data_IF_258450537300
#
_entry.id   IF_258450537300
#
_cell.length_a   1.000
_cell.length_b   1.000
_cell.length_c   1.000
_cell.angle_alpha   90.00
_cell.angle_beta   90.00
_cell.angle_gamma   90.00
#
_symmetry.space_group_name_H-M   'P 1'
#
loop_
_entity.id
_entity.type
_entity.pdbx_description
1 polymer ?
#
# COMPACT_ATOMS: atom_id res chain seq x y z
N UNK A 1 -4.26 9.51 4.64
CA UNK A 1 -5.58 9.19 4.53
C UNK A 1 -6.11 8.31 5.84
N UNK A 2 -7.10 7.78 5.73
CA UNK A 2 -8.13 7.08 6.47
C UNK A 2 -8.67 6.41 5.89
N UNK A 3 -7.63 4.59 6.36
CA UNK A 3 -8.48 3.40 5.75
C UNK A 3 -9.70 3.15 5.81
N UNK A 4 -10.16 3.67 6.94
CA UNK A 4 -12.06 3.36 7.00
C UNK A 4 -12.59 4.21 6.05
N UNK A 5 -11.98 5.14 6.17
CA UNK A 5 -12.84 6.16 5.24
C UNK A 5 -12.77 5.72 3.54
N UNK A 6 -11.17 5.69 3.47
CA UNK A 6 -10.78 6.19 1.99
C UNK A 6 -10.92 4.59 1.15
N UNK A 7 -10.75 3.71 2.25
CA UNK A 7 -9.94 2.46 1.56
C UNK A 7 -11.36 0.79 1.92
N UNK A 8 -12.42 1.12 2.57
CA UNK A 8 -12.80 -0.16 2.50
C UNK A 8 -14.69 0.83 3.36
N UNK A 9 -15.45 -0.44 3.44
CA UNK A 9 -16.95 -0.23 3.97
C UNK A 9 -16.62 -0.78 5.29
N UNK A 10 -16.73 -0.16 6.80
CA UNK A 10 -16.55 -1.08 7.87
C UNK A 10 -17.51 -1.64 8.23
N UNK A 11 -18.91 -1.35 7.58
CA UNK A 11 -20.17 -2.44 7.85
C UNK A 11 -20.34 -3.29 6.66
N UNK A 12 -19.75 -3.45 5.88
CA UNK A 12 -19.88 -4.53 4.62
C UNK A 12 -19.05 -5.70 5.36
N UNK A 13 -19.36 -6.85 4.58
CA UNK A 13 -18.51 -8.11 4.43
C UNK A 13 -16.87 -7.96 3.64
N UNK A 14 -16.19 -8.88 4.32
CA UNK A 14 -14.87 -9.27 3.32
C UNK A 14 -15.38 -9.23 1.98
N UNK A 15 -16.15 -9.89 1.59
CA UNK A 15 -16.75 -10.31 0.14
C UNK A 15 -17.11 -9.16 -0.82
N UNK A 16 -17.76 -8.27 0.47
CA UNK A 16 -18.87 -7.34 -0.65
C UNK A 16 -17.15 -6.27 -0.90
N UNK A 17 -16.16 -5.62 0.68
CA UNK A 17 -15.25 -5.45 0.22
C UNK A 17 -14.19 -5.85 -0.67
N UNK A 18 -14.17 -6.80 -0.84
CA UNK A 18 -13.60 -7.10 -2.34
C UNK A 18 -14.11 -6.95 -3.43
N UNK A 19 -15.50 -6.53 -3.72
CA UNK A 19 -16.43 -6.19 -4.75
C UNK A 19 -16.05 -4.37 -5.26
N UNK A 20 -15.09 -3.71 -4.10
CA UNK A 20 -15.55 -2.14 -4.02
C UNK A 20 -14.23 -1.81 -5.00
N UNK A 21 -14.71 -1.30 -6.30
CA UNK A 21 -13.90 -0.74 -7.52
C UNK A 21 -14.18 -1.41 -8.82
N UNK A 22 -14.63 -2.58 -8.39
CA UNK A 22 -14.95 -4.01 -9.95
C UNK A 22 -16.22 -4.00 -9.83
N UNK A 23 -17.05 -3.47 -9.15
CA UNK A 23 -18.52 -3.52 -9.44
C UNK A 23 -19.16 -3.99 -11.11
N UNK A 24 -18.13 -3.20 -11.83
CA UNK A 24 -18.40 -3.88 -13.56
C UNK A 24 -17.47 -4.49 -13.95
N UNK A 25 -17.10 -5.50 -13.14
CA UNK A 25 -15.40 -6.27 -13.58
C UNK A 25 -16.83 -7.70 -14.41
N UNK A 26 -16.54 -7.56 -15.33
CA UNK A 26 -17.36 -9.17 -16.02
C UNK A 26 -17.05 -10.33 -15.38
N UNK A 27 -15.82 -10.33 -14.18
CA UNK A 27 -15.94 -11.55 -13.81
C UNK A 27 -16.99 -11.79 -12.48
N UNK A 28 -17.44 -10.64 -11.75
CA UNK A 28 -18.27 -10.35 -10.79
C UNK A 28 -19.72 -10.10 -11.13
N UNK A 29 -20.18 -9.19 -12.50
CA UNK A 29 -20.90 -8.57 -12.94
C UNK A 29 -21.31 -9.04 -13.96
N UNK A 30 -23.17 -9.69 -14.44
CA UNK A 30 -23.52 -10.59 -15.32
C UNK A 30 -24.20 -9.70 -15.63
N UNK A 31 -24.44 -9.28 -16.75
CA UNK A 31 -25.93 -8.19 -17.20
C UNK A 31 -26.49 -7.75 -16.02
N UNK A 32 -25.43 -6.79 -15.65
CA UNK A 32 -26.11 -6.07 -14.53
C UNK A 32 -26.44 -6.52 -12.52
N UNK A 33 -26.28 -7.76 -12.83
CA UNK A 33 -26.25 -8.29 -12.02
C UNK A 33 -25.30 -8.98 -11.07
N UNK A 34 -24.61 -8.55 -9.66
CA UNK A 34 -23.57 -9.41 -9.16
C UNK A 34 -23.41 -10.71 -8.71
N UNK A 35 -22.52 -11.87 -9.76
CA UNK A 35 -22.41 -13.05 -9.45
C UNK A 35 -21.73 -13.69 -7.89
N UNK A 36 -22.30 -12.82 -6.59
CA UNK A 36 -22.16 -13.59 -5.44
C UNK A 36 -21.37 -14.69 -4.84
N UNK A 37 -21.85 -15.42 -5.84
CA UNK A 37 -20.80 -16.89 -5.87
C UNK A 37 -19.84 -16.84 -6.29
N UNK A 38 -19.85 -16.23 -7.51
CA UNK A 38 -17.59 -15.81 -7.97
C UNK A 38 -17.30 -15.22 -7.08
N UNK A 39 -17.82 -13.90 -6.77
CA UNK A 39 -16.91 -13.31 -5.28
C UNK A 39 -16.75 -13.80 -4.33
N UNK A 40 -17.31 -14.47 -3.64
CA UNK A 40 -17.30 -15.04 -2.57
C UNK A 40 -16.01 -16.26 -2.65
N UNK A 41 -15.85 -16.92 -4.19
CA UNK A 41 -14.76 -18.01 -4.05
C UNK A 41 -13.36 -17.21 -4.17
N UNK A 42 -13.85 -16.07 -4.74
CA UNK A 42 -12.49 -15.19 -5.19
C UNK A 42 -11.69 -14.96 -3.61
N UNK A 43 -13.27 -14.47 -3.09
CA UNK A 43 -12.52 -13.50 -1.16
C UNK A 43 -12.02 -14.66 -0.55
N UNK A 44 -12.33 -16.03 -0.54
CA UNK A 44 -11.43 -17.51 -0.47
C UNK A 44 -10.22 -17.45 -0.38
N UNK A 45 -10.07 -17.05 -1.64
CA UNK A 45 -8.48 -17.22 -2.14
C UNK A 45 -7.90 -16.38 -1.81
N UNK A 46 -8.33 -14.98 -1.50
CA UNK A 46 -7.42 -14.10 -1.56
C UNK A 46 -7.42 -14.30 0.36
N UNK A 47 -8.42 -14.37 0.76
CA UNK A 47 -8.29 -14.89 2.04
C UNK A 47 -7.11 -15.57 2.41
N UNK A 48 -6.84 -16.94 1.94
CA UNK A 48 -6.06 -17.57 1.82
C UNK A 48 -4.67 -17.51 1.31
N UNK A 49 -4.48 -16.35 0.12
CA UNK A 49 -3.14 -16.35 0.07
C UNK A 49 -2.78 -14.85 0.74
N UNK A 50 -3.30 -14.25 1.59
CA UNK A 50 -2.89 -12.82 2.10
C UNK A 50 -2.91 -13.80 3.86
N UNK A 51 -3.24 -14.71 4.18
CA UNK A 51 -3.35 -15.27 5.77
C UNK A 51 -4.05 -14.74 6.42
N UNK A 52 -5.21 -14.28 6.05
CA UNK A 52 -6.09 -12.98 6.57
C UNK A 52 -6.91 -14.04 7.73
N UNK A 53 -6.82 -13.70 8.98
CA UNK A 53 -7.61 -14.61 9.73
C UNK A 53 -8.79 -14.08 10.20
N UNK A 54 -9.86 -14.35 9.86
CA UNK A 54 -11.39 -14.23 10.02
C UNK A 54 -12.08 -15.43 10.11
N UNK A 55 -13.13 -15.19 11.07
CA UNK A 55 -14.20 -16.45 10.86
C UNK A 55 -14.97 -16.95 9.70
N UNK A 56 -15.24 -16.16 8.77
CA UNK A 56 -15.32 -16.26 7.77
C UNK A 56 -15.61 -15.17 6.57
N UNK A 57 -15.29 -15.31 5.46
CA UNK A 57 -15.70 -14.36 4.16
C UNK A 57 -17.16 -13.34 4.32
N UNK A 58 -18.01 -13.87 4.95
CA UNK A 58 -19.50 -12.76 5.43
C UNK A 58 -18.93 -12.23 6.64
N UNK A 59 -18.23 -12.66 7.81
CA UNK A 59 -17.46 -11.36 8.34
C UNK A 59 -17.65 -9.81 8.27
N UNK A 60 -17.70 -8.82 8.87
CA UNK A 60 -18.04 -7.41 8.49
C UNK A 60 -16.50 -7.14 9.04
N UNK A 61 -15.79 -6.74 7.70
CA UNK A 61 -14.45 -5.99 7.74
C UNK A 61 -14.20 -5.07 9.22
N UNK A 62 -15.02 -4.16 9.38
CA UNK A 62 -14.65 -3.54 10.77
C UNK A 62 -14.46 -4.36 12.21
N UNK A 63 -14.53 -5.54 12.20
CA UNK A 63 -14.34 -6.57 13.17
C UNK A 63 -12.96 -7.06 13.19
N UNK A 64 -12.27 -6.91 11.78
CA UNK A 64 -11.13 -7.46 12.10
C UNK A 64 -10.07 -6.70 12.87
N UNK A 65 -8.76 -6.71 13.10
CA UNK A 65 -7.73 -6.11 13.69
C UNK A 65 -6.86 -5.59 12.23
N UNK A 66 -6.57 -3.94 12.25
CA UNK A 66 -5.88 -3.03 11.78
C UNK A 66 -4.95 -4.06 10.57
N UNK A 67 -4.29 -4.75 11.10
CA UNK A 67 -3.52 -5.86 10.02
C UNK A 67 -4.34 -6.50 9.20
N UNK A 68 -5.19 -7.12 9.41
CA UNK A 68 -6.06 -8.46 8.39
C UNK A 68 -6.73 -7.31 7.97
N UNK A 69 -7.07 -6.38 8.21
CA UNK A 69 -8.23 -4.93 7.34
C UNK A 69 -7.10 -4.64 6.14
N UNK A 70 -6.17 -4.00 6.39
CA UNK A 70 -4.83 -4.47 5.80
C UNK A 70 -4.95 -5.26 4.29
N UNK A 71 -4.84 -6.17 5.05
CA UNK A 71 -4.64 -7.27 4.22
C UNK A 71 -5.52 -7.68 3.33
N UNK A 72 -7.18 -7.20 3.43
CA UNK A 72 -7.94 -7.33 2.59
C UNK A 72 -7.68 -6.59 1.40
N UNK A 73 -7.55 -4.84 1.99
CA UNK A 73 -7.39 -4.60 1.18
C UNK A 73 -5.98 -4.10 -0.16
N UNK A 74 -4.96 -5.42 0.38
CA UNK A 74 -3.89 -5.26 -0.33
C UNK A 74 -4.21 -6.64 -1.42
N UNK A 75 -4.94 -7.60 -1.06
CA UNK A 75 -5.55 -8.62 -1.51
C UNK A 75 -6.64 -8.04 -2.73
N UNK A 76 -7.49 -7.20 -2.29
CA UNK A 76 -8.34 -6.78 -3.06
C UNK A 76 -7.33 -6.24 -4.32
N UNK A 77 -6.46 -4.76 -3.97
CA UNK A 77 -5.78 -4.00 -5.56
C UNK A 77 -5.17 -4.91 -5.94
N UNK A 78 -4.62 -5.97 -5.41
CA UNK A 78 -3.90 -7.17 -6.38
C UNK A 78 -4.06 -7.90 -6.83
N UNK A 79 -5.33 -8.81 -6.33
CA UNK A 79 -6.51 -9.79 -6.89
C UNK A 79 -6.36 -9.37 -8.71
N UNK A 80 -6.45 -7.79 -9.10
CA UNK A 80 -6.62 -7.50 -10.61
C UNK A 80 -5.10 -7.64 -11.49
N UNK A 81 -4.41 -7.65 -10.70
CA UNK A 81 -2.76 -7.98 -11.56
C UNK A 81 -2.30 -6.42 -12.27
N UNK A 82 -2.88 -5.54 -11.10
CA UNK A 82 -1.75 -3.99 -11.77
C UNK A 82 -0.84 -4.40 -12.20
N UNK A 83 -0.26 -3.41 -13.34
CA UNK A 83 0.76 -2.86 -13.96
C UNK A 83 1.31 -2.00 -12.73
N UNK A 84 0.51 -0.69 -12.29
CA UNK A 84 0.68 0.16 -11.11
C UNK A 84 0.12 0.20 -10.23
N UNK A 85 0.85 0.47 -8.77
CA UNK A 85 0.14 0.57 -7.87
C UNK A 85 0.06 2.54 -7.14
N UNK A 86 -0.70 2.51 -6.41
CA UNK A 86 -0.39 4.01 -5.95
C UNK A 86 -0.86 3.44 -4.00
N UNK A 87 0.34 2.95 -3.22
CA UNK A 87 0.63 2.98 -1.97
C UNK A 87 0.54 4.02 -1.52
N UNK A 88 -0.21 4.68 -0.59
CA UNK A 88 -0.59 5.99 0.47
C UNK A 88 -0.17 5.02 2.01
N UNK A 89 0.95 5.46 2.80
CA UNK A 89 0.26 5.13 3.94
C UNK A 89 0.46 3.55 4.55
N UNK A 90 0.89 2.76 3.88
CA UNK A 90 0.45 1.37 4.25
C UNK A 90 0.45 0.68 5.70
N UNK A 91 1.20 1.05 6.12
CA UNK A 91 1.98 0.66 7.62
C UNK A 91 1.06 1.68 8.66
N UNK A 92 0.75 2.42 8.68
CA UNK A 92 -0.01 3.64 9.56
C UNK A 92 -1.07 2.56 10.16
N UNK A 93 -0.58 2.82 11.51
CA UNK A 93 -1.10 2.36 12.97
C UNK A 93 -1.26 0.68 12.57
N UNK A 94 -0.30 -0.04 12.02
CA UNK A 94 -0.27 -1.45 12.23
C UNK A 94 1.07 -1.79 12.90
N UNK A 95 1.00 -2.91 13.76
CA UNK A 95 1.81 -3.55 14.62
C UNK A 95 2.74 -3.99 13.86
N UNK A 96 3.85 -4.43 14.62
CA UNK A 96 4.91 -4.72 13.79
C UNK A 96 5.27 -5.92 13.28
N UNK A 97 4.75 -7.16 13.35
CA UNK A 97 4.37 -8.25 12.44
C UNK A 97 3.32 -8.29 11.30
N UNK A 98 2.75 -7.06 11.57
CA UNK A 98 1.71 -6.74 9.72
C UNK A 98 2.93 -5.42 9.33
N UNK A 99 2.93 -5.02 9.60
CA UNK A 99 4.34 -3.90 8.72
C UNK A 99 5.14 -4.84 8.28
N UNK A 100 5.98 -6.16 8.22
CA UNK A 100 7.07 -6.58 7.97
C UNK A 100 5.86 -7.49 6.74
N UNK A 101 4.64 -7.85 6.85
CA UNK A 101 4.03 -8.44 5.82
C UNK A 101 3.83 -8.00 4.56
N UNK A 102 3.06 -6.47 4.78
CA UNK A 102 2.81 -5.73 4.23
C UNK A 102 4.29 -5.42 3.13
N UNK A 103 5.36 -5.03 3.69
CA UNK A 103 6.42 -4.80 3.06
C UNK A 103 7.00 -6.24 2.03
N UNK A 104 7.30 -7.33 3.02
CA UNK A 104 7.24 -8.31 1.91
C UNK A 104 6.43 -8.32 0.28
N UNK A 105 4.90 -8.11 1.03
CA UNK A 105 3.68 -8.05 -0.06
C UNK A 105 4.28 -6.98 -1.29
N UNK A 106 5.02 -5.76 -0.79
CA UNK A 106 5.16 -4.77 -1.84
C UNK A 106 6.68 -5.29 -2.57
N UNK A 107 7.58 -5.85 -2.07
CA UNK A 107 8.60 -6.31 -2.36
C UNK A 107 8.34 -7.43 -3.60
N UNK A 108 7.19 -8.43 -3.28
CA UNK A 108 6.98 -9.31 -3.66
C UNK A 108 6.90 -9.17 -5.42
N UNK A 109 5.56 -8.00 -5.13
CA UNK A 109 5.06 -7.07 -6.54
C UNK A 109 5.79 -6.74 -7.37
N UNK A 110 6.65 -6.22 -6.35
CA UNK A 110 8.29 -5.71 -7.25
C UNK A 110 8.85 -6.05 -7.92
N UNK A 111 9.16 -7.35 -7.66
CA UNK A 111 9.62 -8.55 -8.00
C UNK A 111 9.52 -9.11 -9.18
N UNK A 112 7.91 -8.98 -9.10
CA UNK A 112 7.15 -9.75 -10.26
C UNK A 112 6.91 -8.30 -11.45
N UNK A 113 7.79 -7.45 -11.49
CA UNK A 113 8.01 -6.02 -11.92
C UNK A 113 6.95 -5.20 -12.23
N UNK A 114 6.34 -5.08 -11.27
CA UNK A 114 4.86 -4.19 -10.91
C UNK A 114 5.35 -2.76 -10.71
N UNK A 115 4.82 -1.76 -10.76
CA UNK A 115 5.60 -0.33 -10.91
C UNK A 115 4.63 0.29 -9.64
N UNK A 116 5.71 0.83 -8.37
CA UNK A 116 4.66 0.97 -6.88
C UNK A 116 5.39 2.73 -7.00
N UNK A 117 4.36 3.16 -6.26
CA UNK A 117 4.39 4.63 -6.04
C UNK A 117 3.75 4.67 -4.51
N UNK A 118 5.39 3.99 -3.70
CA UNK A 118 4.63 4.58 -2.19
C UNK A 118 4.64 6.04 -1.67
N UNK A 119 3.69 6.41 -0.96
CA UNK A 119 3.86 7.49 -0.38
C UNK A 119 3.80 7.11 1.04
N UNK A 120 4.99 7.39 1.79
CA UNK A 120 4.93 7.08 3.26
C UNK A 120 5.73 8.45 4.12
N UNK A 121 5.26 9.13 4.95
CA UNK A 121 5.81 9.77 6.16
C UNK A 121 7.34 8.70 7.18
N UNK A 122 6.87 7.79 7.03
CA UNK A 122 8.19 6.77 7.67
C UNK A 122 9.36 6.54 7.43
N UNK A 123 10.17 7.16 6.86
CA UNK A 123 11.53 7.66 6.22
C UNK A 123 12.02 5.86 5.85
N UNK A 124 11.86 5.03 7.43
CA UNK A 124 12.84 3.93 7.09
C UNK A 124 12.05 2.84 5.82
N UNK A 125 10.60 3.30 6.09
CA UNK A 125 9.94 2.63 5.21
C UNK A 125 10.23 2.66 3.61
N UNK A 126 10.84 4.03 3.48
CA UNK A 126 11.21 4.61 2.10
C UNK A 126 12.12 3.82 1.56
N UNK A 127 12.86 4.24 2.67
CA UNK A 127 14.52 3.75 2.39
C UNK A 127 15.26 2.18 1.76
N UNK A 128 13.75 1.49 2.79
CA UNK A 128 13.84 0.22 2.64
C UNK A 128 13.30 -0.82 1.48
N UNK A 129 12.00 0.03 0.95
CA UNK A 129 11.46 -0.63 0.17
C UNK A 129 11.83 0.38 -1.67
N UNK A 130 11.65 1.39 -1.34
CA UNK A 130 11.94 2.49 -2.93
C UNK A 130 13.54 1.97 -3.95
N UNK A 131 13.63 2.31 -5.26
CA UNK A 131 14.64 2.38 -5.66
C UNK A 131 15.46 3.54 -5.80
N UNK A 132 13.91 4.32 -5.95
CA UNK A 132 14.23 5.60 -6.14
C UNK A 132 12.95 6.47 -5.08
N UNK A 133 13.56 7.64 -4.37
CA UNK A 133 13.47 8.41 -3.48
C UNK A 133 12.86 10.02 -4.15
N UNK A 134 11.76 10.79 -3.80
CA UNK A 134 11.69 11.97 -3.36
C UNK A 134 11.15 12.66 -2.71
N UNK A 135 11.29 13.69 -2.56
CA UNK A 135 11.26 14.54 -1.28
C UNK A 135 10.62 15.63 -1.70
N UNK A 136 9.06 16.09 -0.95
CA UNK A 136 8.32 16.76 -1.45
C UNK A 136 8.67 17.49 0.09
N UNK A 137 8.81 19.09 -0.29
CA UNK A 137 8.62 20.36 1.02
C UNK A 137 7.47 21.20 0.46
N UNK A 138 6.29 21.83 1.27
CA UNK A 138 5.58 22.96 0.97
C UNK A 138 4.84 22.96 -0.73
N UNK A 139 5.10 21.71 -0.99
CA UNK A 139 4.35 21.41 -2.24
C UNK A 139 5.13 21.48 -3.54
N UNK A 140 6.71 21.48 -3.49
CA UNK A 140 8.17 21.65 -4.22
C UNK A 140 8.36 20.09 -4.21
N UNK A 141 9.51 19.91 -4.99
CA UNK A 141 10.38 18.56 -4.95
C UNK A 141 11.49 19.14 -4.42
N UNK A 142 11.97 18.71 -3.11
CA UNK A 142 13.42 19.24 -2.44
C UNK A 142 14.40 18.54 -2.99
N UNK A 143 14.35 16.84 -3.29
CA UNK A 143 15.25 16.26 -3.95
C UNK A 143 14.41 15.04 -4.15
N UNK A 144 15.16 14.63 -5.34
CA UNK A 144 15.10 13.18 -5.84
C UNK A 144 16.46 12.34 -6.11
N UNK A 145 16.54 11.25 -6.16
CA UNK A 145 18.14 10.42 -6.09
C UNK A 145 17.50 9.04 -6.08
N UNK A 146 18.44 8.26 -6.22
CA UNK A 146 18.43 6.94 -6.13
C UNK A 146 18.75 6.05 -4.47
N UNK A 147 17.70 5.18 -4.11
CA UNK A 147 18.35 4.49 -2.72
C UNK A 147 19.42 4.46 -2.53
N UNK A 148 19.98 4.54 -1.30
CA UNK A 148 21.48 4.79 -0.58
C UNK A 148 22.21 5.05 -1.08
N UNK A 149 21.90 6.68 -1.89
CA UNK A 149 22.56 7.59 -1.85
C UNK A 149 23.25 8.91 -0.92
N UNK A 150 21.44 8.93 0.01
CA UNK A 150 22.03 9.93 0.86
C UNK A 150 21.74 8.89 2.27
N UNK A 151 22.31 9.05 3.55
CA UNK A 151 21.82 8.78 4.78
C UNK A 151 20.16 9.48 5.11
N UNK A 152 20.16 8.69 6.28
CA UNK A 152 18.69 9.58 6.80
C UNK A 152 18.69 11.01 7.06
N UNK A 153 19.84 11.30 7.97
CA UNK A 153 19.99 12.52 8.44
C UNK A 153 19.93 13.57 7.20
N UNK A 154 20.60 13.20 6.18
CA UNK A 154 20.73 14.17 5.12
C UNK A 154 19.38 14.11 4.52
N UNK A 155 18.46 13.27 4.35
CA UNK A 155 17.47 13.35 3.55
C UNK A 155 16.58 13.78 4.56
N UNK A 156 16.68 14.08 6.04
CA UNK A 156 16.34 14.86 6.81
C UNK A 156 15.90 16.34 6.69
N UNK A 157 17.43 16.46 5.80
CA UNK A 157 17.71 18.37 5.27
C UNK A 157 16.64 18.05 4.34
N UNK A 158 16.55 17.29 3.32
CA UNK A 158 15.44 18.16 2.28
C UNK A 158 14.49 17.59 2.64
N UNK A 159 13.91 16.92 3.79
CA UNK A 159 12.29 17.06 4.17
C UNK A 159 12.20 18.56 5.19
N UNK A 160 13.00 19.13 5.68
CA UNK A 160 12.88 20.35 6.00
C UNK A 160 13.01 21.46 5.07
N UNK A 161 13.50 21.30 3.21
CA UNK A 161 13.53 22.06 2.68
C UNK A 161 14.87 22.82 2.46
N UNK A 162 16.44 22.24 2.67
CA UNK A 162 17.47 21.90 2.26
C UNK A 162 16.86 21.43 0.54
N UNK A 163 17.58 22.35 -0.32
CA UNK A 163 17.67 21.91 -1.92
C UNK A 163 18.48 20.89 -1.77
N UNK A 164 18.48 20.12 -2.76
CA UNK A 164 19.65 18.59 -3.18
C UNK A 164 20.85 19.50 -3.52
N UNK A 165 21.11 20.49 -4.11
CA UNK A 165 22.00 21.60 -4.48
C UNK A 165 23.01 22.42 -3.42
N UNK A 166 22.20 22.42 -2.18
CA UNK A 166 23.26 22.56 -1.26
C UNK A 166 23.87 21.68 -0.29
N UNK A 167 23.11 20.47 -0.19
CA UNK A 167 23.73 19.86 0.34
C UNK A 167 24.66 19.00 -0.28
N UNK A 168 24.70 18.65 -1.18
CA UNK A 168 25.82 18.69 -2.18
C UNK A 168 27.22 19.54 -2.00
N UNK A 169 27.11 21.02 -2.03
CA UNK A 169 28.16 21.48 -1.87
C UNK A 169 28.95 21.62 -0.67
N UNK A 170 28.05 21.43 0.43
CA UNK A 170 28.05 21.18 1.92
C UNK A 170 29.16 20.12 2.30
N UNK A 171 29.08 18.84 1.28
CA UNK A 171 29.38 17.47 1.27
C UNK A 171 30.99 17.47 0.53
N UNK A 172 30.84 18.20 -0.35
CA UNK A 172 32.35 18.55 -1.42
C UNK A 172 33.30 19.60 -0.19
N UNK A 173 33.11 20.15 0.91
CA UNK A 173 33.45 21.10 1.73
C UNK A 173 34.34 20.13 3.23
N UNK A 174 33.93 18.95 2.96
CA UNK A 174 34.45 17.98 4.02
C UNK A 174 35.93 17.10 3.52
#
# INVERSE_FOLDING_TARGET
SDRHKDAMVPDFSITENFLLGYQEDPKYCKKGFIDYKALEEDAKVQVEQFEIKIAGVSQHIGQLSGGNQQKVILGRETSHDPSFMLVAQPVRGLDIGAIERVHKTLLQLKKEGKAILLISAELSEVMNLSDRIAVLYEGEMSAQFKAGQYTKEEIGLFMAGKKQEDVANEMDQQ
#
